data_IF_190726202546
#
_entry.id   IF_190726202546
#
_cell.length_a   1.000
_cell.length_b   1.000
_cell.length_c   1.000
_cell.angle_alpha   90.00
_cell.angle_beta   90.00
_cell.angle_gamma   90.00
#
_symmetry.space_group_name_H-M   'P 1'
#
loop_
_entity.id
_entity.type
_entity.pdbx_description
1 polymer ?
#
# COMPACT_ATOMS: atom_id res chain seq x y z
N UNK A 1 -30.51 -6.84 18.02
CA UNK A 1 -30.24 -5.94 16.84
C UNK A 1 -29.32 -6.75 15.86
N UNK A 2 -29.50 -7.12 14.69
CA UNK A 2 -28.85 -7.34 13.54
C UNK A 2 -28.23 -6.30 12.70
N UNK A 3 -26.96 -6.52 12.73
CA UNK A 3 -26.59 -5.42 11.44
C UNK A 3 -26.57 -5.96 9.92
N UNK A 4 -27.11 -4.96 9.05
CA UNK A 4 -27.43 -5.66 7.47
C UNK A 4 -25.71 -5.74 6.99
N UNK A 5 -25.86 -6.55 6.16
CA UNK A 5 -24.94 -7.52 5.25
C UNK A 5 -25.14 -6.43 3.96
N UNK A 6 -23.59 -5.93 3.74
CA UNK A 6 -23.46 -4.87 2.65
C UNK A 6 -22.81 -5.02 1.50
N UNK A 7 -22.42 -5.29 0.48
CA UNK A 7 -21.13 -5.33 -0.47
C UNK A 7 -20.00 -4.36 0.10
N UNK A 8 -18.93 -4.85 0.19
CA UNK A 8 -17.47 -3.70 0.31
C UNK A 8 -17.46 -2.33 -0.88
N UNK A 9 -18.28 -2.33 -1.61
CA UNK A 9 -18.52 -1.69 -2.46
C UNK A 9 -19.26 -0.54 -2.41
N UNK A 10 -20.08 -1.12 -1.30
CA UNK A 10 -21.13 0.49 -0.52
C UNK A 10 -20.58 0.80 0.08
N UNK A 11 -19.34 0.66 1.57
CA UNK A 11 -19.09 0.79 2.30
C UNK A 11 -17.69 1.28 2.40
N UNK A 12 -16.92 1.05 1.34
CA UNK A 12 -15.33 1.91 0.66
C UNK A 12 -15.53 2.84 -0.15
N UNK A 13 -14.89 4.07 0.15
CA UNK A 13 -14.91 5.16 -0.58
C UNK A 13 -14.00 4.46 -2.01
N UNK A 14 -13.20 3.93 -1.75
CA UNK A 14 -12.17 3.83 -2.37
C UNK A 14 -11.35 2.37 -2.30
N UNK A 15 -11.38 1.07 -3.71
CA UNK A 15 -10.72 0.64 -3.83
C UNK A 15 -9.56 0.36 -4.49
N UNK A 16 -8.46 0.76 -4.71
CA UNK A 16 -7.07 0.42 -5.75
C UNK A 16 -6.47 -0.30 -5.64
N UNK A 17 -5.97 -1.04 -7.09
CA UNK A 17 -5.08 -2.36 -6.96
C UNK A 17 -4.02 -1.66 -7.61
N UNK A 18 -3.11 -2.34 -6.90
CA UNK A 18 -1.76 -1.69 -7.35
C UNK A 18 -1.31 -2.30 -8.65
N UNK A 19 -0.62 -2.18 -9.71
CA UNK A 19 0.11 -2.57 -10.48
C UNK A 19 0.71 -3.82 -10.38
N UNK A 20 0.78 -4.60 -11.02
CA UNK A 20 1.56 -6.43 -10.22
C UNK A 20 2.90 -6.04 -11.66
N UNK A 21 3.77 -4.97 -11.07
CA UNK A 21 5.07 -4.84 -11.77
C UNK A 21 5.58 -4.49 -10.71
N UNK A 22 6.56 -5.19 -10.49
CA UNK A 22 7.91 -4.24 -9.42
C UNK A 22 8.78 -3.11 -9.69
N UNK A 23 8.24 -1.95 -9.03
CA UNK A 23 9.18 -0.96 -9.21
C UNK A 23 10.18 -0.89 -8.84
N UNK A 24 11.17 0.16 -9.75
CA UNK A 24 12.44 -0.16 -9.32
C UNK A 24 12.72 1.10 -8.33
N UNK A 25 13.68 -0.24 -7.13
CA UNK A 25 13.40 0.66 -5.73
C UNK A 25 15.48 1.29 -5.63
N UNK A 26 15.05 2.14 -5.15
CA UNK A 26 16.86 2.91 -4.98
C UNK A 26 17.33 2.55 -3.53
N UNK A 27 18.66 2.29 -3.18
CA UNK A 27 18.93 2.27 -2.08
C UNK A 27 19.65 2.94 -0.90
N UNK A 28 18.70 4.53 -1.30
CA UNK A 28 18.91 6.16 -0.28
C UNK A 28 17.51 5.94 -0.09
N UNK A 29 17.40 6.64 1.22
CA UNK A 29 16.25 6.81 2.10
C UNK A 29 15.24 7.79 0.96
N UNK A 30 14.13 7.64 0.96
CA UNK A 30 13.08 8.74 -0.13
C UNK A 30 12.29 9.04 0.67
N UNK A 31 11.40 10.52 0.97
CA UNK A 31 9.95 10.62 0.90
C UNK A 31 8.87 9.25 0.48
N UNK A 32 9.03 8.66 -0.85
CA UNK A 32 8.53 7.50 -1.72
C UNK A 32 8.83 6.29 -0.82
N UNK A 33 7.92 5.59 0.29
CA UNK A 33 8.00 4.26 0.75
C UNK A 33 7.33 3.27 0.10
N UNK A 34 7.50 2.18 -0.35
CA UNK A 34 7.56 1.03 -0.84
C UNK A 34 6.76 0.16 -0.19
N UNK A 35 5.62 -0.03 0.51
CA UNK A 35 4.93 -1.17 1.34
C UNK A 35 4.56 -2.39 0.61
N UNK A 36 5.12 -3.40 0.98
CA UNK A 36 4.49 -4.64 0.57
C UNK A 36 4.33 -5.32 1.09
N UNK A 37 3.56 -6.86 1.12
CA UNK A 37 3.11 -7.55 1.69
C UNK A 37 3.63 -8.37 3.54
N UNK A 38 5.10 -8.00 3.34
CA UNK A 38 5.73 -8.11 4.07
C UNK A 38 6.13 -7.43 5.07
N UNK A 39 5.14 -6.47 5.00
CA UNK A 39 5.02 -4.91 5.96
C UNK A 39 3.94 -4.63 6.65
N UNK A 40 2.60 -5.68 6.19
CA UNK A 40 1.45 -5.61 6.44
C UNK A 40 0.62 -7.03 7.73
N UNK A 41 1.48 -6.93 9.09
CA UNK A 41 0.98 -7.72 9.45
C UNK A 41 0.60 -7.67 10.52
N UNK A 42 -0.55 -8.62 11.64
CA UNK A 42 -0.94 -8.45 12.97
C UNK A 42 -1.89 -7.57 13.05
N UNK A 43 -2.81 -6.91 11.95
CA UNK A 43 -3.25 -5.49 11.63
C UNK A 43 -3.08 -4.10 12.19
N UNK A 44 -1.39 -3.98 11.48
CA UNK A 44 -0.24 -2.88 11.50
C UNK A 44 0.62 -3.04 10.20
N UNK A 45 0.92 -2.03 9.67
CA UNK A 45 1.86 -1.44 8.79
C UNK A 45 2.98 -1.00 9.09
N UNK A 46 4.16 -1.62 9.17
CA UNK A 46 5.99 -1.26 9.51
C UNK A 46 6.41 -0.38 7.80
N UNK A 47 6.68 0.85 8.69
CA UNK A 47 6.83 1.69 7.76
C UNK A 47 7.93 2.20 8.05
N UNK A 48 9.04 1.20 9.18
CA UNK A 48 9.93 1.94 9.64
C UNK A 48 10.86 0.86 8.49
N UNK A 49 10.69 -0.25 8.49
CA UNK A 49 11.71 -1.67 7.34
C UNK A 49 11.14 -1.74 5.71
N UNK A 50 10.98 -0.32 5.03
CA UNK A 50 11.10 -0.32 4.04
C UNK A 50 11.76 0.27 2.91
N UNK A 51 11.58 -0.46 1.47
CA UNK A 51 12.14 -0.29 0.61
C UNK A 51 11.49 1.46 0.13
N UNK A 52 12.57 1.85 -1.06
CA UNK A 52 12.55 3.33 -1.48
C UNK A 52 12.36 3.38 -2.87
N UNK A 53 11.72 4.19 -3.53
CA UNK A 53 11.70 4.47 -5.02
C UNK A 53 11.93 5.92 -5.17
N UNK A 54 12.18 6.22 -6.23
CA UNK A 54 12.24 7.92 -6.58
C UNK A 54 10.78 8.72 -6.96
N UNK A 55 11.09 9.82 -7.08
CA UNK A 55 9.43 10.41 -7.09
C UNK A 55 9.15 10.09 -8.53
N UNK A 56 9.76 9.81 -9.78
CA UNK A 56 9.18 9.97 -10.94
C UNK A 56 8.46 8.64 -11.18
N UNK A 57 9.26 7.29 -10.52
CA UNK A 57 8.52 6.08 -10.45
C UNK A 57 7.33 6.51 -9.25
N UNK A 58 7.15 7.11 -8.45
CA UNK A 58 5.81 7.38 -7.53
C UNK A 58 4.47 7.61 -8.32
N UNK A 59 4.95 8.43 -9.30
CA UNK A 59 4.16 9.76 -10.04
C UNK A 59 3.74 8.21 -11.40
N UNK A 60 4.45 7.65 -11.69
CA UNK A 60 4.08 6.53 -13.06
C UNK A 60 3.15 5.74 -13.28
#
# INVERSE_FOLDING_TARGET
MSWPLKPLSELCLLGVDCVNKTAPVVDYPTPYKMIRTTNVKQGFIDVDTVRYVTEETFQS
#
